data_IF_094325902495
#
_entry.id   IF_094325902495
#
_cell.length_a   1.000
_cell.length_b   1.000
_cell.length_c   1.000
_cell.angle_alpha   90.00
_cell.angle_beta   90.00
_cell.angle_gamma   90.00
#
_symmetry.space_group_name_H-M   'P 1'
#
loop_
_entity.id
_entity.type
_entity.pdbx_description
1 polymer ?
#
# COMPACT_ATOMS: atom_id res chain seq x y z
N UNK A 1 -13.07 19.10 8.46
CA UNK A 1 -13.80 18.49 10.03
C UNK A 1 -14.47 17.28 9.53
N UNK A 2 -14.65 16.74 10.55
CA UNK A 2 -14.81 15.45 10.62
C UNK A 2 -16.26 15.01 11.16
N UNK A 3 -17.07 14.12 10.45
CA UNK A 3 -18.45 14.08 11.03
C UNK A 3 -18.71 12.52 10.49
N UNK A 4 -19.26 11.54 12.03
CA UNK A 4 -19.82 10.49 11.84
C UNK A 4 -21.83 10.65 11.87
N UNK A 5 -22.04 9.93 10.74
CA UNK A 5 -24.00 10.40 11.21
C UNK A 5 -23.85 8.69 10.74
N UNK A 6 -24.85 8.22 12.48
CA UNK A 6 -25.08 6.91 12.40
C UNK A 6 -24.59 5.18 11.77
N UNK A 7 -23.18 5.75 11.65
CA UNK A 7 -22.55 4.50 11.27
C UNK A 7 -22.84 3.13 11.71
N UNK A 8 -22.65 2.11 10.68
CA UNK A 8 -23.23 1.13 11.13
C UNK A 8 -21.90 0.01 10.36
N UNK A 9 -21.52 -1.09 11.13
CA UNK A 9 -20.36 -1.98 9.85
C UNK A 9 -21.24 -3.53 10.38
N UNK A 10 -21.10 -4.13 9.62
CA UNK A 10 -21.44 -5.56 9.41
C UNK A 10 -20.31 -6.05 8.75
N UNK A 11 -19.75 -7.56 9.61
CA UNK A 11 -18.96 -8.31 9.10
C UNK A 11 -19.90 -9.57 8.65
N UNK A 12 -19.45 -10.48 7.36
CA UNK A 12 -19.99 -11.91 6.94
C UNK A 12 -18.75 -12.78 7.33
N UNK A 13 -19.29 -13.18 8.57
CA UNK A 13 -18.33 -14.95 8.80
C UNK A 13 -19.01 -16.09 8.51
N UNK A 14 -18.87 -16.75 7.43
CA UNK A 14 -19.48 -17.93 7.05
C UNK A 14 -21.23 -17.12 6.88
N UNK A 15 -21.98 -17.90 7.16
CA UNK A 15 -23.29 -17.67 7.73
C UNK A 15 -23.89 -16.39 8.72
N UNK A 16 -22.56 -16.10 9.85
CA UNK A 16 -23.00 -15.18 10.46
C UNK A 16 -23.17 -13.85 10.01
N UNK A 17 -23.44 -12.94 10.95
CA UNK A 17 -23.25 -11.71 10.68
C UNK A 17 -22.88 -10.89 12.29
N UNK A 18 -21.88 -10.40 11.98
CA UNK A 18 -21.25 -9.95 13.22
C UNK A 18 -21.13 -8.43 12.91
N UNK A 19 -21.58 -7.78 13.81
CA UNK A 19 -22.21 -6.37 13.82
C UNK A 19 -21.00 -5.40 15.02
N UNK A 20 -19.72 -4.91 13.98
CA UNK A 20 -19.03 -4.07 14.81
C UNK A 20 -19.48 -2.80 15.13
N UNK A 21 -20.02 -2.49 14.90
CA UNK A 21 -20.21 -1.11 14.58
C UNK A 21 -22.40 -1.07 14.70
N UNK A 22 -22.56 -0.08 15.70
CA UNK A 22 -24.00 -0.48 15.83
C UNK A 22 -24.83 1.33 15.79
N UNK A 23 -24.57 1.94 14.81
CA UNK A 23 -25.19 3.36 14.87
C UNK A 23 -24.26 4.14 15.32
N UNK A 24 -22.93 4.70 15.38
CA UNK A 24 -21.99 5.62 16.33
C UNK A 24 -22.27 7.40 15.00
N UNK A 25 -22.62 8.04 16.15
CA UNK A 25 -22.50 9.25 15.32
C UNK A 25 -21.55 10.26 16.65
N UNK A 26 -20.61 10.84 15.46
CA UNK A 26 -19.47 11.38 16.41
C UNK A 26 -19.05 12.89 15.75
N UNK A 27 -19.14 14.06 16.31
CA UNK A 27 -18.91 15.13 15.46
C UNK A 27 -17.42 15.12 16.32
N UNK A 28 -16.14 15.83 15.22
CA UNK A 28 -14.38 15.87 15.91
C UNK A 28 -14.05 17.34 15.57
N UNK A 29 -13.45 18.29 16.92
CA UNK A 29 -13.00 19.44 15.96
C UNK A 29 -11.92 19.14 15.55
N UNK A 30 -11.46 20.55 14.83
CA UNK A 30 -10.10 20.28 13.87
C UNK A 30 -8.75 20.17 14.58
N UNK A 31 -8.72 20.36 16.18
CA UNK A 31 -7.93 20.19 16.84
C UNK A 31 -7.48 19.89 18.07
N UNK A 32 -7.83 18.46 18.14
CA UNK A 32 -8.39 17.59 19.79
C UNK A 32 -7.61 16.80 19.95
N UNK A 33 -7.19 16.01 21.16
CA UNK A 33 -6.80 14.89 21.02
C UNK A 33 -8.00 13.91 22.11
N UNK A 34 -8.56 13.28 20.67
CA UNK A 34 -9.56 12.03 21.39
C UNK A 34 -8.86 10.92 21.48
N UNK A 35 -9.78 10.43 22.58
CA UNK A 35 -8.97 8.65 23.02
C UNK A 35 -10.59 8.55 23.01
N UNK A 36 -10.31 6.66 22.02
CA UNK A 36 -11.63 5.71 21.83
C UNK A 36 -11.01 4.91 22.96
N UNK A 37 -11.92 4.77 23.95
CA UNK A 37 -12.04 3.52 25.28
C UNK A 37 -12.89 2.61 24.80
N UNK A 38 -12.03 1.30 24.97
CA UNK A 38 -13.47 0.27 25.18
C UNK A 38 -12.75 -1.18 25.01
N UNK A 39 -13.19 -2.01 25.58
CA UNK A 39 -12.40 -3.51 25.83
C UNK A 39 -12.21 -4.12 24.33
N UNK A 40 -11.45 -4.78 23.99
CA UNK A 40 -10.97 -5.90 23.08
C UNK A 40 -12.14 -6.17 22.41
N UNK A 41 -12.42 -6.49 20.83
CA UNK A 41 -13.93 -6.34 20.01
C UNK A 41 -15.02 -5.86 20.26
N UNK A 42 -14.25 -4.45 20.50
CA UNK A 42 -16.03 -3.64 20.66
C UNK A 42 -16.09 -2.68 20.11
N UNK A 43 -14.85 -2.78 18.62
CA UNK A 43 -15.32 -2.32 17.36
C UNK A 43 -14.29 -1.03 16.99
N UNK A 44 -13.15 -0.70 17.93
CA UNK A 44 -12.18 0.47 17.99
C UNK A 44 -11.37 0.38 16.92
N UNK A 45 -11.21 -0.54 16.57
CA UNK A 45 -9.82 -0.87 15.29
C UNK A 45 -11.06 -0.15 13.84
N UNK A 46 -11.98 -0.98 13.89
CA UNK A 46 -13.22 -1.27 12.89
C UNK A 46 -13.68 0.41 13.09
N UNK A 47 -13.86 1.15 13.89
CA UNK A 47 -14.36 2.86 13.89
C UNK A 47 -13.08 3.94 13.10
N UNK A 48 -11.89 3.22 13.55
CA UNK A 48 -10.47 3.83 13.37
C UNK A 48 -9.97 3.32 11.48
N UNK A 49 -10.36 2.24 11.21
CA UNK A 49 -10.23 1.80 9.64
C UNK A 49 -11.43 2.53 8.58
N UNK A 50 -12.59 2.99 9.16
CA UNK A 50 -13.65 3.25 9.06
C UNK A 50 -13.23 5.02 8.76
N UNK A 51 -13.17 6.09 9.61
CA UNK A 51 -12.32 7.24 9.32
C UNK A 51 -11.09 7.14 8.94
N UNK A 52 -10.83 6.56 8.93
CA UNK A 52 -9.13 6.44 7.79
C UNK A 52 -9.27 6.02 6.56
N UNK A 53 -10.28 5.73 5.87
CA UNK A 53 -11.09 5.01 4.70
C UNK A 53 -10.06 3.57 4.27
N UNK A 54 -9.87 2.80 5.07
CA UNK A 54 -9.40 1.64 4.98
C UNK A 54 -10.11 0.44 4.47
N UNK A 55 -11.33 0.63 5.83
CA UNK A 55 -12.35 -0.02 5.21
C UNK A 55 -13.72 0.91 5.06
N UNK A 56 -15.01 0.50 4.75
CA UNK A 56 -16.47 0.94 4.11
C UNK A 56 -17.45 0.73 5.39
N UNK A 57 -17.94 1.39 5.61
CA UNK A 57 -19.26 1.26 6.72
C UNK A 57 -20.01 0.45 5.98
N UNK A 58 -21.03 -0.03 6.76
CA UNK A 58 -22.57 -0.24 5.86
C UNK A 58 -23.16 0.64 5.73
N UNK A 59 -23.93 0.95 6.76
CA UNK A 59 -24.60 1.98 6.48
C UNK A 59 -24.50 3.24 7.44
N UNK A 60 -24.99 4.35 7.12
CA UNK A 60 -24.50 5.64 7.67
C UNK A 60 -24.28 6.69 6.94
N UNK A 61 -23.43 8.04 7.02
CA UNK A 61 -22.50 8.70 6.72
C UNK A 61 -21.10 9.14 7.25
N UNK A 62 -20.23 9.78 6.25
CA UNK A 62 -19.07 9.75 6.87
C UNK A 62 -18.83 10.90 6.38
N UNK A 63 -18.95 12.10 7.01
CA UNK A 63 -18.71 13.58 6.60
C UNK A 63 -17.18 14.04 6.50
N UNK A 64 -16.63 14.57 5.61
CA UNK A 64 -15.49 14.92 5.37
C UNK A 64 -15.16 16.00 4.85
N UNK A 65 -14.57 17.33 5.03
CA UNK A 65 -14.56 18.58 4.90
C UNK A 65 -16.35 19.00 4.73
N UNK A 66 -17.51 18.84 5.23
CA UNK A 66 -18.25 19.33 4.91
C UNK A 66 -19.16 18.36 3.46
N UNK A 67 -18.60 17.38 3.03
CA UNK A 67 -18.91 16.49 1.52
C UNK A 67 -18.95 15.08 2.75
N UNK A 68 -20.12 14.60 2.24
CA UNK A 68 -20.51 12.82 2.22
C UNK A 68 -19.59 12.04 1.18
N UNK A 69 -19.26 11.04 1.99
CA UNK A 69 -18.00 10.37 1.35
C UNK A 69 -18.91 9.03 0.65
N UNK A 70 -20.33 9.30 0.31
CA UNK A 70 -21.41 8.55 -0.27
C UNK A 70 -20.33 8.99 -1.87
N UNK A 71 -20.49 9.90 -2.11
CA UNK A 71 -20.42 10.50 -3.15
C UNK A 71 -18.82 10.71 -3.76
N UNK A 72 -18.11 10.00 -3.03
CA UNK A 72 -16.63 9.89 -3.00
C UNK A 72 -16.02 8.42 -3.97
N UNK A 73 -15.45 8.93 -5.31
CA UNK A 73 -14.72 7.78 -5.97
C UNK A 73 -13.65 7.56 -5.15
N UNK A 74 -13.32 6.37 -6.19
CA UNK A 74 -11.94 5.87 -5.59
C UNK A 74 -10.79 6.58 -5.56
N UNK A 75 -10.44 7.74 -6.61
CA UNK A 75 -9.24 8.79 -6.58
C UNK A 75 -9.67 9.99 -5.53
N UNK A 76 -11.20 9.89 -4.87
CA UNK A 76 -10.83 11.00 -3.86
C UNK A 76 -10.78 10.10 -2.44
N UNK A 77 -10.70 8.53 -2.53
CA UNK A 77 -10.57 7.87 -0.95
C UNK A 77 -8.43 8.06 -1.15
N UNK A 78 -8.17 7.64 -2.25
CA UNK A 78 -6.68 7.79 -2.43
C UNK A 78 -6.16 9.27 -1.79
N UNK A 79 -6.55 10.26 -2.67
CA UNK A 79 -6.27 11.61 -2.20
C UNK A 79 -6.26 12.00 -0.71
N UNK A 80 -7.63 11.65 -0.12
CA UNK A 80 -7.69 11.24 1.57
C UNK A 80 -6.71 10.25 1.76
N UNK A 81 -6.71 9.63 1.95
CA UNK A 81 -5.55 8.64 2.83
C UNK A 81 -4.23 9.40 2.72
N UNK A 82 -3.83 9.83 0.84
CA UNK A 82 -2.81 10.24 1.18
C UNK A 82 -2.45 11.97 1.90
N UNK A 83 -3.24 12.87 1.96
CA UNK A 83 -3.14 14.15 2.16
C UNK A 83 -3.91 14.20 3.35
N UNK A 84 -4.51 13.84 3.66
CA UNK A 84 -5.68 14.29 4.88
C UNK A 84 -5.48 13.12 6.33
N UNK A 85 -4.82 12.11 5.84
CA UNK A 85 -4.67 11.39 7.17
C UNK A 85 -3.41 10.43 7.28
N UNK A 86 -2.45 10.50 8.87
CA UNK A 86 -1.33 9.92 9.05
C UNK A 86 -2.20 8.78 9.79
N UNK A 87 -1.37 7.51 9.41
CA UNK A 87 -1.88 6.12 10.76
C UNK A 87 -0.78 6.29 11.25
N UNK A 88 -0.34 5.68 12.23
CA UNK A 88 0.22 4.81 13.44
C UNK A 88 -0.53 3.91 13.85
N UNK A 89 0.24 2.34 13.33
CA UNK A 89 -0.04 1.33 13.91
C UNK A 89 0.27 0.58 14.89
N UNK A 90 -0.11 -0.01 15.74
CA UNK A 90 0.46 -0.88 16.87
C UNK A 90 1.71 -1.48 16.24
N UNK A 91 1.54 -2.69 15.64
CA UNK A 91 2.81 -3.24 15.38
C UNK A 91 3.91 -2.44 14.08
N UNK A 92 3.98 -0.92 14.39
CA UNK A 92 5.09 -0.09 13.55
C UNK A 92 4.67 -0.19 12.00
N UNK A 93 4.46 -1.36 11.35
CA UNK A 93 4.16 -1.45 10.12
C UNK A 93 5.46 -0.64 9.23
N UNK A 94 6.76 -1.30 9.23
CA UNK A 94 7.95 -0.52 8.95
C UNK A 94 7.92 -1.73 8.06
N UNK A 95 8.88 -1.71 6.93
CA UNK A 95 9.96 -2.23 6.15
C UNK A 95 10.81 -2.98 6.44
N UNK A 96 11.09 -3.93 7.50
CA UNK A 96 12.50 -4.36 7.94
C UNK A 96 13.91 -4.28 6.82
N UNK A 97 13.82 -4.77 5.71
CA UNK A 97 14.92 -4.27 4.76
C UNK A 97 15.60 -2.92 4.44
N UNK A 98 14.31 -1.68 4.80
CA UNK A 98 14.75 -0.36 4.12
C UNK A 98 15.19 -0.19 5.33
N UNK A 99 16.51 1.31 5.01
CA UNK A 99 16.11 2.36 6.24
C UNK A 99 15.25 2.90 6.99
N UNK A 100 15.33 3.56 7.93
CA UNK A 100 14.18 4.61 8.46
C UNK A 100 13.91 5.61 7.66
N UNK A 101 14.99 6.33 7.14
CA UNK A 101 14.83 7.63 6.54
C UNK A 101 13.80 6.51 5.12
N UNK A 102 14.12 5.71 4.40
CA UNK A 102 13.33 4.93 3.09
C UNK A 102 11.58 4.47 3.65
N UNK A 103 11.69 4.20 4.77
CA UNK A 103 10.44 3.91 5.19
C UNK A 103 9.59 5.33 5.55
N UNK A 104 10.22 6.29 5.82
CA UNK A 104 9.38 7.67 5.77
C UNK A 104 9.46 8.28 4.54
N UNK A 105 10.28 7.94 3.97
CA UNK A 105 10.24 9.05 2.20
C UNK A 105 9.01 7.65 1.25
N UNK A 106 9.04 6.59 1.68
CA UNK A 106 7.90 6.14 1.25
C UNK A 106 5.77 6.91 1.06
N UNK A 107 5.66 7.05 2.02
CA UNK A 107 4.38 8.19 2.39
C UNK A 107 4.51 8.93 1.16
N UNK A 108 5.34 9.68 0.90
CA UNK A 108 5.79 10.84 -0.37
C UNK A 108 5.76 10.36 -1.48
N UNK A 109 6.15 8.98 -1.32
CA UNK A 109 6.51 8.47 -3.12
C UNK A 109 4.60 8.32 -4.05
N UNK A 110 4.00 8.43 -3.66
CA UNK A 110 2.76 8.61 -4.08
C UNK A 110 1.89 10.40 -4.45
N UNK A 111 2.58 11.04 -3.42
CA UNK A 111 2.53 12.31 -3.37
C UNK A 111 2.70 13.21 -4.44
N UNK A 112 3.74 12.71 -5.86
CA UNK A 112 4.03 13.17 -6.73
C UNK A 112 5.34 14.38 -6.88
N UNK A 113 6.09 13.84 -5.37
CA UNK A 113 6.95 15.13 -5.02
C UNK A 113 8.05 14.37 -5.52
N UNK A 114 9.10 15.34 -6.00
CA UNK A 114 10.62 15.01 -6.24
C UNK A 114 11.46 13.92 -5.61
N UNK A 115 12.50 13.04 -5.83
CA UNK A 115 13.16 12.51 -4.98
C UNK A 115 13.80 13.10 -4.31
N UNK A 116 14.29 14.58 -4.32
CA UNK A 116 15.24 14.75 -3.63
C UNK A 116 14.25 15.77 -2.41
N UNK A 117 13.26 16.43 -2.66
CA UNK A 117 11.77 16.82 -1.86
C UNK A 117 12.01 15.68 -0.89
N UNK A 118 11.49 14.80 -1.47
CA UNK A 118 10.71 13.58 -0.66
C UNK A 118 12.08 13.25 0.55
N UNK A 119 13.71 12.89 0.27
CA UNK A 119 14.38 12.69 1.07
C UNK A 119 14.38 13.86 1.85
N UNK A 120 14.29 15.49 1.48
CA UNK A 120 14.47 16.56 2.46
C UNK A 120 13.12 16.54 3.51
N UNK A 121 12.05 16.38 2.89
CA UNK A 121 11.06 15.99 4.22
C UNK A 121 11.07 14.80 4.81
N UNK A 122 11.31 14.03 4.52
CA UNK A 122 11.71 12.83 5.58
C UNK A 122 12.86 12.70 6.42
N UNK A 123 13.70 13.56 6.08
CA UNK A 123 14.73 14.13 7.21
C UNK A 123 14.30 14.88 8.43
N UNK A 124 13.53 15.79 7.52
CA UNK A 124 12.93 16.87 8.46
C UNK A 124 11.73 16.05 9.68
N UNK A 125 11.00 15.48 9.03
CA UNK A 125 10.27 14.65 9.67
C UNK A 125 10.77 13.35 10.66
N UNK A 126 11.89 12.99 10.26
CA UNK A 126 12.81 12.35 11.49
C UNK A 126 13.36 13.23 13.17
N UNK A 127 13.69 14.29 11.91
CA UNK A 127 14.61 15.47 13.48
C UNK A 127 13.35 15.59 14.14
N UNK A 128 11.87 16.29 13.58
CA UNK A 128 10.86 16.27 15.03
C UNK A 128 10.75 15.69 15.19
N UNK A 129 10.57 14.12 15.11
CA UNK A 129 10.10 13.18 16.12
C UNK A 129 11.99 12.82 16.99
N UNK A 130 13.03 13.51 16.94
CA UNK A 130 14.46 13.68 17.40
C UNK A 130 14.99 11.63 16.96
N UNK A 131 15.04 11.52 15.54
CA UNK A 131 15.61 10.25 15.09
C UNK A 131 16.67 10.88 14.15
N UNK A 132 16.78 12.30 14.00
CA UNK A 132 17.68 13.11 12.85
C UNK A 132 19.14 12.30 12.50
N UNK A 133 19.91 11.85 13.54
CA UNK A 133 21.22 10.87 13.62
C UNK A 133 21.21 9.43 13.47
N UNK A 134 19.61 8.64 13.10
CA UNK A 134 19.10 7.11 12.92
C UNK A 134 19.09 7.17 11.22
N UNK A 135 19.35 8.25 10.52
CA UNK A 135 18.37 7.98 9.33
C UNK A 135 18.76 7.20 8.29
N UNK A 136 20.44 6.06 8.38
CA UNK A 136 20.77 5.12 7.80
C UNK A 136 20.51 3.59 8.16
N UNK A 137 20.30 3.58 9.64
CA UNK A 137 19.61 2.41 10.11
C UNK A 137 18.43 2.03 10.05
N UNK A 138 18.40 0.43 9.76
CA UNK A 138 17.11 -0.32 9.32
C UNK A 138 16.28 -0.79 10.96
N UNK A 139 14.34 -0.81 10.82
CA UNK A 139 14.35 -1.69 11.88
C UNK A 139 15.09 -2.24 13.46
N UNK A 140 15.51 -3.47 12.79
CA UNK A 140 16.12 -4.33 13.15
C UNK A 140 17.13 -3.74 14.40
N UNK A 141 17.63 -2.91 14.15
CA UNK A 141 18.78 -1.76 14.66
C UNK A 141 18.40 -1.50 15.75
N UNK A 142 17.13 -1.08 16.04
CA UNK A 142 16.50 0.32 16.51
C UNK A 142 15.22 -0.39 17.88
N UNK A 143 15.12 -0.07 18.76
CA UNK A 143 14.24 0.02 19.72
C UNK A 143 12.68 -0.18 19.53
N UNK A 144 12.10 -0.50 20.38
CA UNK A 144 10.28 -0.46 20.27
C UNK A 144 9.89 0.83 19.72
N UNK A 145 10.20 1.67 21.00
CA UNK A 145 10.08 3.21 20.96
C UNK A 145 10.56 4.21 19.75
N UNK A 146 12.06 4.17 19.38
CA UNK A 146 12.38 4.33 17.99
C UNK A 146 11.61 4.28 16.86
N UNK A 147 11.69 2.50 16.89
CA UNK A 147 10.40 2.30 15.61
C UNK A 147 9.18 2.94 15.80
N UNK A 148 8.35 3.43 17.09
CA UNK A 148 7.06 4.08 16.80
C UNK A 148 7.71 5.69 16.48
N UNK A 149 8.37 5.97 17.20
CA UNK A 149 8.90 7.01 16.69
C UNK A 149 9.04 7.42 14.93
N UNK A 150 9.35 6.34 14.55
CA UNK A 150 9.91 6.11 12.89
C UNK A 150 8.14 5.99 12.37
N UNK A 151 7.46 5.45 12.84
CA UNK A 151 6.06 5.46 12.58
C UNK A 151 5.18 6.57 12.52
N UNK A 152 5.50 7.15 13.56
CA UNK A 152 5.26 8.95 13.85
C UNK A 152 5.61 9.67 12.84
N UNK A 153 6.89 9.57 12.41
CA UNK A 153 7.47 10.46 11.70
C UNK A 153 7.02 10.44 9.94
N UNK A 154 6.39 8.49 9.71
CA UNK A 154 5.80 8.42 8.28
C UNK A 154 4.98 9.03 7.97
N UNK A 155 3.66 9.00 9.31
CA UNK A 155 2.36 9.33 9.50
C UNK A 155 2.68 11.33 9.42
N UNK A 156 3.70 11.71 9.65
CA UNK A 156 3.36 13.08 9.63
C UNK A 156 4.27 13.99 8.36
N UNK A 157 5.28 12.72 7.61
CA UNK A 157 5.26 13.91 6.49
C UNK A 157 4.44 14.28 5.19
N UNK A 158 3.80 13.85 5.15
CA UNK A 158 2.48 14.14 4.28
C UNK A 158 1.78 15.72 4.44
N UNK A 159 2.07 16.20 5.90
CA UNK A 159 1.00 16.77 6.70
C UNK A 159 -0.49 16.95 6.82
N UNK A 160 -0.46 15.90 7.49
CA UNK A 160 -1.89 15.61 7.23
C UNK A 160 -2.70 16.36 8.69
N UNK A 161 -3.82 16.70 8.03
CA UNK A 161 -4.97 16.89 9.17
C UNK A 161 -5.42 16.14 10.25
N UNK A 162 -5.21 14.58 10.38
CA UNK A 162 -6.03 13.79 10.93
C UNK A 162 -4.68 13.08 10.90
N UNK A 163 -4.78 12.75 12.38
CA UNK A 163 -3.51 11.42 12.97
C UNK A 163 -4.65 10.44 13.59
N UNK A 164 -4.58 9.09 12.90
CA UNK A 164 -5.20 8.05 13.42
C UNK A 164 -4.15 6.99 14.06
N UNK A 165 -4.09 6.54 15.27
CA UNK A 165 -3.36 6.12 16.66
C UNK A 165 -4.18 4.70 16.75
N UNK A 166 -3.67 3.45 16.51
CA UNK A 166 -4.09 2.36 16.82
C UNK A 166 -3.37 1.44 17.93
N UNK A 167 -3.66 1.88 19.27
CA UNK A 167 -2.84 1.78 20.56
C UNK A 167 -1.31 1.82 20.31
N UNK A 168 -0.97 3.14 19.51
CA UNK A 168 0.71 3.72 19.67
C UNK A 168 1.51 3.30 20.96
N UNK A 169 0.95 2.98 21.86
CA UNK A 169 2.08 2.74 23.27
C UNK A 169 1.81 0.74 23.53
N UNK A 170 0.83 0.30 23.12
CA UNK A 170 0.62 -1.43 23.49
C UNK A 170 1.95 -2.35 22.84
N UNK A 171 2.97 -1.84 22.78
CA UNK A 171 4.44 -2.87 22.67
C UNK A 171 5.23 -2.13 23.09
N UNK A 172 5.07 -0.87 24.18
CA UNK A 172 6.30 -0.49 24.91
C UNK A 172 6.35 -0.35 26.44
N UNK A 173 7.49 -0.12 26.74
CA UNK A 173 7.36 0.41 27.90
C UNK A 173 7.02 1.68 28.67
N UNK A 174 6.96 1.38 29.78
CA UNK A 174 6.25 2.65 30.81
C UNK A 174 6.82 3.98 30.20
N UNK A 175 8.21 3.87 30.46
CA UNK A 175 8.56 5.43 30.14
C UNK A 175 8.87 5.85 28.63
N UNK A 176 8.86 4.91 27.89
CA UNK A 176 8.93 5.31 26.29
C UNK A 176 7.24 5.83 26.27
N UNK A 177 6.57 4.57 26.39
CA UNK A 177 5.08 5.08 26.56
C UNK A 177 4.73 7.15 26.94
N UNK A 178 5.20 7.00 28.18
CA UNK A 178 4.94 8.45 28.48
C UNK A 178 5.83 9.20 27.24
N UNK A 179 6.45 9.07 26.64
CA UNK A 179 7.52 9.99 25.77
C UNK A 179 6.58 10.30 24.29
N UNK A 180 5.88 9.08 23.84
CA UNK A 180 5.34 8.96 22.94
C UNK A 180 4.02 9.56 23.23
N UNK A 181 3.71 9.66 24.10
CA UNK A 181 1.94 10.38 24.46
C UNK A 181 2.23 12.04 24.83
N UNK A 182 3.50 12.08 25.23
CA UNK A 182 3.73 13.51 24.79
C UNK A 182 3.97 14.13 23.50
N UNK A 183 4.61 13.31 22.63
CA UNK A 183 4.85 13.65 20.86
C UNK A 183 3.55 13.87 20.57
N UNK A 184 2.77 12.86 21.07
CA UNK A 184 1.28 13.16 20.12
C UNK A 184 0.79 14.39 20.77
N UNK A 185 0.63 14.53 21.94
CA UNK A 185 -0.25 16.07 22.64
C UNK A 185 0.72 17.04 22.26
N UNK A 186 1.80 17.29 21.63
CA UNK A 186 1.95 17.99 21.10
C UNK A 186 1.70 18.24 20.05
N UNK A 187 1.59 17.25 19.12
CA UNK A 187 1.13 17.60 17.61
C UNK A 187 -0.43 17.72 17.55
N UNK A 188 -1.35 17.44 18.85
CA UNK A 188 -2.66 17.61 18.97
C UNK A 188 -2.96 19.19 18.88
N UNK A 189 -2.15 20.11 18.85
CA UNK A 189 -2.16 21.20 19.32
C UNK A 189 -3.03 22.09 17.82
N UNK A 190 -2.39 21.39 17.11
CA UNK A 190 -2.00 21.91 15.54
C UNK A 190 -3.36 20.73 14.47
N UNK A 191 -3.61 19.78 15.15
CA UNK A 191 -3.89 18.53 14.30
C UNK A 191 -4.83 17.84 14.96
N UNK A 192 -6.44 17.19 14.31
CA UNK A 192 -6.67 16.36 15.26
C UNK A 192 -5.95 14.72 15.22
N UNK A 193 -6.18 14.20 16.76
CA UNK A 193 -5.48 12.81 17.22
C UNK A 193 -6.60 12.23 17.15
N UNK A 194 -7.01 11.05 16.42
CA UNK A 194 -7.90 10.00 17.14
C UNK A 194 -7.15 8.50 17.59
N UNK A 195 -6.89 8.83 18.63
CA UNK A 195 -5.90 7.28 19.30
C UNK A 195 -7.37 6.06 19.75
N UNK A 196 -7.24 4.68 19.39
CA UNK A 196 -7.74 3.86 20.26
C UNK A 196 -6.47 3.34 20.82
N UNK A 197 -7.30 2.76 22.51
CA UNK A 197 -6.45 2.65 23.45
C UNK A 197 -7.25 1.61 24.03
N UNK A 198 -7.14 0.55 24.75
CA UNK A 198 -7.55 0.12 26.10
C UNK A 198 -6.97 0.26 27.83
N UNK A 199 -5.74 1.46 27.72
CA UNK A 199 -5.16 1.77 28.75
C UNK A 199 -6.29 3.29 29.48
N UNK A 200 -6.85 3.03 30.12
CA UNK A 200 -7.81 4.31 30.55
C UNK A 200 -6.96 5.42 31.07
N UNK A 201 -5.49 5.28 32.10
CA UNK A 201 -5.10 6.10 32.70
C UNK A 201 -3.98 7.13 31.62
N UNK A 202 -3.43 6.50 30.71
CA UNK A 202 -3.17 6.79 29.34
C UNK A 202 -4.36 8.34 28.76
N UNK A 203 -5.15 7.86 28.35
CA UNK A 203 -6.36 8.29 28.14
C UNK A 203 -6.67 9.62 28.62
N UNK A 204 -6.72 9.08 29.90
CA UNK A 204 -7.73 10.67 30.71
C UNK A 204 -6.17 11.51 31.02
N UNK A 205 -5.12 10.72 31.37
CA UNK A 205 -3.75 11.80 31.19
C UNK A 205 -3.60 12.74 30.02
N UNK A 206 -3.52 12.19 29.22
CA UNK A 206 -3.36 12.86 27.68
C UNK A 206 -4.07 13.57 27.10
N UNK A 207 -5.57 12.97 26.72
CA UNK A 207 -6.52 13.27 25.86
C UNK A 207 -7.51 14.76 26.59
N UNK A 208 -8.19 15.23 25.64
CA UNK A 208 -8.89 16.43 25.58
C UNK A 208 -10.26 16.09 25.55
N UNK A 209 -10.79 14.63 25.13
CA UNK A 209 -12.00 13.99 25.18
C UNK A 209 -11.86 12.56 24.74
N UNK A 210 -12.56 11.94 26.26
CA UNK A 210 -12.75 10.13 26.24
C UNK A 210 -14.29 10.07 25.43
N UNK A 211 -14.32 9.60 23.78
CA UNK A 211 -14.81 8.39 23.87
C UNK A 211 -15.16 7.05 24.02
N UNK A 212 -15.95 6.71 25.13
CA UNK A 212 -16.25 4.74 25.20
C UNK A 212 -17.05 4.46 24.54
N UNK A 213 -16.68 3.47 23.88
CA UNK A 213 -17.35 2.69 22.76
C UNK A 213 -17.41 1.09 23.74
N UNK A 214 -19.00 0.19 23.67
CA UNK A 214 -19.33 -0.50 24.06
C UNK A 214 -19.97 -1.36 23.29
N UNK A 215 -19.55 -2.57 22.99
CA UNK A 215 -20.35 -3.13 21.85
C UNK A 215 -20.77 -2.93 20.29
N UNK A 216 -19.77 -1.90 19.77
CA UNK A 216 -20.19 -1.05 18.77
C UNK A 216 -21.13 -0.06 18.79
N UNK A 217 -21.65 0.80 20.11
CA UNK A 217 -21.94 1.91 20.56
C UNK A 217 -21.18 2.51 21.24
N UNK A 218 -21.21 4.19 21.31
CA UNK A 218 -20.87 5.30 22.05
C UNK A 218 -21.79 5.08 23.46
N UNK A 219 -21.11 4.85 24.22
CA UNK A 219 -22.60 5.18 25.74
C UNK A 219 -21.46 6.32 26.82
N UNK A 220 -20.35 6.68 25.95
CA UNK A 220 -20.44 7.98 27.09
C UNK A 220 -18.86 8.93 25.97
N UNK A 221 -19.26 10.50 26.06
CA UNK A 221 -18.37 11.38 25.48
C UNK A 221 -17.85 12.52 26.67
N UNK A 222 -16.92 12.79 26.90
CA UNK A 222 -16.81 13.59 28.60
C UNK A 222 -16.78 15.17 27.64
N UNK A 223 -17.06 15.05 26.68
CA UNK A 223 -16.58 17.21 25.77
C UNK A 223 -17.70 16.72 24.45
N UNK A 224 -19.03 16.18 24.44
CA UNK A 224 -19.12 16.04 23.21
C UNK A 224 -19.37 16.99 22.51
N UNK A 225 -19.03 17.05 20.92
CA UNK A 225 -19.13 18.75 20.31
C UNK A 225 -20.19 18.57 19.33
N UNK A 226 -21.02 19.59 19.11
CA UNK A 226 -22.44 19.67 18.39
C UNK A 226 -21.99 20.78 17.47
N UNK A 227 -21.77 20.49 16.54
CA UNK A 227 -21.88 21.84 15.28
C UNK A 227 -23.22 22.45 15.29
N UNK A 228 -24.05 22.15 15.47
CA UNK A 228 -25.44 22.81 15.59
C UNK A 228 -25.32 24.35 16.46
N UNK A 229 -24.65 24.11 17.45
CA UNK A 229 -24.49 24.58 18.55
C UNK A 229 -23.71 25.97 18.65
N UNK A 230 -22.36 25.36 18.06
CA UNK A 230 -21.55 26.53 18.04
C UNK A 230 -21.89 27.55 16.58
N UNK A 231 -21.86 28.44 16.89
CA UNK A 231 -22.10 30.06 16.06
C UNK A 231 -21.25 29.44 14.79
N UNK A 232 -21.56 30.01 13.40
CA UNK A 232 -21.13 29.62 12.32
C UNK A 232 -19.50 30.84 12.42
N UNK A 233 -18.73 29.59 12.98
CA UNK A 233 -17.33 30.49 12.33
C UNK A 233 -17.51 30.79 11.28
N UNK A 234 -16.88 32.24 10.97
CA UNK A 234 -16.56 33.35 10.00
C UNK A 234 -15.51 32.31 8.90
N UNK A 235 -16.22 31.89 7.53
CA UNK A 235 -15.16 31.00 6.68
C UNK A 235 -14.03 31.52 6.40
N UNK A 236 -12.83 31.24 7.72
CA UNK A 236 -11.72 31.08 6.93
C UNK A 236 -11.19 30.45 5.83
N UNK A 237 -11.49 30.92 5.00
CA UNK A 237 -11.32 30.45 3.47
C UNK A 237 -9.75 29.66 3.78
N UNK A 238 -9.92 28.54 4.36
CA UNK A 238 -8.73 27.63 4.45
C UNK A 238 -8.24 27.48 2.71
N UNK A 239 -7.12 27.92 2.22
CA UNK A 239 -6.40 27.68 1.20
C UNK A 239 -7.12 26.46 0.63
N UNK A 240 -7.93 26.35 -0.41
CA UNK A 240 -7.70 24.56 -0.66
C UNK A 240 -6.68 24.72 -1.63
N UNK A 241 -5.21 23.53 -0.58
CA UNK A 241 -4.51 23.35 -1.25
C UNK A 241 -4.96 21.99 -2.19
N UNK A 242 -5.03 22.75 -3.79
CA UNK A 242 -5.70 21.27 -4.45
C UNK A 242 -4.87 20.56 -4.69
N UNK A 243 -5.05 19.69 -3.91
CA UNK A 243 -3.99 18.12 -3.61
C UNK A 243 -3.93 17.87 -5.28
N UNK A 244 -2.58 17.75 -5.70
CA UNK A 244 -2.31 16.81 -6.73
C UNK A 244 -2.38 15.60 -6.68
N UNK A 245 -3.03 15.75 -7.69
CA UNK A 245 -4.31 13.82 -7.90
C UNK A 245 -2.11 12.67 -7.07
N UNK A 246 -2.98 11.65 -6.75
CA UNK A 246 -1.50 10.73 -6.53
C UNK A 246 -1.34 10.41 -7.85
N UNK A 247 0.05 10.59 -8.08
CA UNK A 247 0.82 10.40 -9.36
C UNK A 247 2.05 8.90 -9.26
N UNK A 248 2.02 8.14 -9.69
CA UNK A 248 3.12 7.84 -9.26
C UNK A 248 4.11 7.20 -10.95
N UNK A 249 5.68 7.76 -11.12
CA UNK A 249 6.46 7.44 -12.57
C UNK A 249 6.26 6.34 -12.15
N UNK A 250 6.11 5.85 -13.79
CA UNK A 250 6.72 4.53 -14.39
C UNK A 250 8.35 3.70 -13.78
N UNK A 251 9.44 4.77 -14.39
CA UNK A 251 10.47 4.26 -13.60
C UNK A 251 10.86 4.13 -11.83
N UNK A 252 9.55 5.24 -11.00
CA UNK A 252 9.91 4.96 -9.34
C UNK A 252 8.77 3.20 -9.05
N UNK A 253 7.83 3.36 -9.82
CA UNK A 253 7.36 1.48 -10.02
C UNK A 253 8.27 0.74 -10.09
N UNK A 254 8.81 0.89 -11.53
CA UNK A 254 9.49 -0.10 -11.90
C UNK A 254 11.12 -0.18 -10.94
N UNK A 255 11.66 0.76 -10.01
CA UNK A 255 12.53 0.73 -9.21
C UNK A 255 12.20 -0.13 -7.98
N UNK A 256 10.99 0.56 -7.45
CA UNK A 256 10.23 -0.34 -6.29
C UNK A 256 10.15 -2.19 -6.22
N UNK A 257 9.71 -2.09 -7.57
CA UNK A 257 9.81 -3.43 -7.71
C UNK A 257 11.12 -4.22 -7.67
N UNK A 258 11.95 -3.68 -8.82
CA UNK A 258 13.06 -4.68 -8.79
C UNK A 258 14.13 -4.31 -7.09
N UNK A 259 13.62 -3.51 -6.50
CA UNK A 259 14.34 -3.32 -4.94
C UNK A 259 13.38 -4.71 -4.04
N UNK A 260 12.07 -5.01 -4.51
CA UNK A 260 11.43 -5.95 -3.77
C UNK A 260 11.95 -7.57 -4.10
N UNK A 261 12.01 -7.22 -5.82
CA UNK A 261 12.72 -8.62 -6.24
C UNK A 261 14.08 -9.01 -5.57
N UNK A 262 14.91 -8.18 -5.29
CA UNK A 262 16.57 -7.95 -4.85
C UNK A 262 16.05 -8.25 -3.67
N UNK A 263 14.99 -8.28 -2.46
CA UNK A 263 14.94 -8.62 -1.41
C UNK A 263 15.61 -9.75 -0.97
N UNK A 264 14.85 -10.59 -2.09
CA UNK A 264 14.94 -12.31 -1.90
C UNK A 264 15.81 -13.08 -2.64
N UNK A 265 16.98 -12.43 -3.08
CA UNK A 265 17.76 -13.03 -4.20
C UNK A 265 17.79 -14.29 -4.64
N UNK A 266 18.00 -15.13 -3.62
CA UNK A 266 17.83 -16.52 -3.45
C UNK A 266 16.73 -17.04 -4.51
N UNK A 267 15.47 -16.63 -3.81
CA UNK A 267 14.30 -17.15 -4.16
C UNK A 267 13.98 -16.62 -5.78
N UNK A 268 14.35 -15.32 -6.06
CA UNK A 268 14.80 -15.13 -7.48
C UNK A 268 15.15 -15.40 -8.15
N UNK A 269 16.38 -15.85 -8.20
CA UNK A 269 17.48 -16.16 -8.93
C UNK A 269 16.98 -17.43 -9.18
N UNK A 270 16.35 -19.14 -7.92
CA UNK A 270 16.01 -20.02 -8.30
C UNK A 270 14.48 -19.92 -9.13
N UNK A 271 13.56 -19.18 -8.80
CA UNK A 271 12.34 -18.99 -10.04
C UNK A 271 12.78 -18.60 -11.32
N UNK A 272 13.52 -17.78 -11.56
CA UNK A 272 14.39 -17.27 -12.87
C UNK A 272 15.19 -18.42 -13.38
N UNK A 273 15.47 -19.28 -12.58
CA UNK A 273 16.81 -20.34 -13.40
C UNK A 273 15.96 -21.13 -13.78
N UNK A 274 14.47 -22.09 -13.06
CA UNK A 274 13.22 -22.65 -13.20
C UNK A 274 13.03 -22.55 -14.14
N UNK A 275 12.18 -21.45 -14.43
CA UNK A 275 11.86 -20.70 -15.54
C UNK A 275 12.88 -20.76 -17.00
N UNK A 276 13.96 -20.46 -17.29
CA UNK A 276 14.85 -20.00 -18.00
C UNK A 276 15.05 -22.10 -18.53
N UNK A 277 15.17 -22.91 -17.81
CA UNK A 277 15.80 -24.14 -18.14
C UNK A 277 14.40 -24.55 -18.88
N UNK A 278 12.89 -24.02 -19.37
CA UNK A 278 11.99 -24.52 -20.04
C UNK A 278 12.59 -23.63 -21.48
N UNK A 279 13.25 -22.42 -21.23
CA UNK A 279 12.99 -21.76 -22.46
C UNK A 279 14.22 -22.07 -23.21
N UNK A 280 15.21 -22.65 -22.45
CA UNK A 280 16.75 -23.29 -23.37
C UNK A 280 16.13 -24.79 -23.84
N UNK A 281 15.50 -25.59 -23.24
CA UNK A 281 14.96 -26.90 -23.71
C UNK A 281 14.39 -26.55 -24.91
N UNK A 282 13.58 -25.85 -25.12
CA UNK A 282 13.30 -25.61 -26.20
C UNK A 282 13.67 -24.91 -27.52
N UNK A 283 14.65 -24.15 -27.22
CA UNK A 283 16.09 -23.27 -27.77
C UNK A 283 16.72 -24.37 -28.35
N UNK A 284 17.33 -25.12 -27.63
CA UNK A 284 17.81 -26.57 -27.87
C UNK A 284 17.11 -27.36 -28.68
N UNK A 285 15.94 -27.58 -28.74
CA UNK A 285 15.09 -28.66 -29.95
C UNK A 285 15.01 -28.07 -30.85
N UNK A 286 14.42 -27.08 -30.97
CA UNK A 286 15.02 -25.95 -32.35
C UNK A 286 16.29 -25.98 -33.40
N UNK A 287 17.36 -25.54 -32.18
CA UNK A 287 18.66 -25.35 -32.67
C UNK A 287 18.93 -26.71 -33.30
N UNK A 288 18.62 -27.90 -32.74
CA UNK A 288 19.49 -29.14 -32.92
C UNK A 288 18.00 -29.70 -34.24
N UNK A 289 17.13 -29.27 -34.32
CA UNK A 289 16.14 -29.61 -35.41
C UNK A 289 16.36 -28.55 -36.94
N UNK A 290 16.94 -27.55 -36.94
CA UNK A 290 17.37 -26.67 -37.78
C UNK A 290 18.68 -26.74 -38.27
N UNK A 291 19.82 -27.45 -36.98
CA UNK A 291 20.50 -27.73 -38.04
C UNK A 291 21.00 -29.12 -38.75
N UNK A 292 20.12 -30.09 -37.90
CA UNK A 292 20.18 -31.40 -38.55
C UNK A 292 19.43 -31.31 -40.06
N UNK A 293 18.22 -29.87 -40.07
CA UNK A 293 17.61 -29.91 -41.89
C UNK A 293 18.81 -28.88 -42.54
N UNK A 294 19.77 -28.36 -41.92
CA UNK A 294 20.28 -27.93 -43.02
C UNK A 294 21.74 -28.80 -43.34
N UNK A 295 21.91 -29.56 -42.42
CA UNK A 295 23.04 -30.75 -42.38
C UNK A 295 22.45 -32.15 -43.95
N UNK A 296 21.16 -31.95 -43.71
CA UNK A 296 20.16 -32.49 -44.41
C UNK A 296 20.53 -32.17 -45.84
N UNK A 297 19.97 -31.07 -45.95
CA UNK A 297 20.33 -30.43 -47.32
C UNK A 297 21.73 -30.49 -47.84
N UNK A 298 22.74 -30.02 -47.19
CA UNK A 298 23.95 -29.76 -47.79
C UNK A 298 24.34 -31.55 -48.04
N UNK A 299 23.77 -32.60 -47.42
CA UNK A 299 24.34 -33.74 -48.40
C UNK A 299 23.72 -34.24 -49.34
N UNK A 300 22.38 -33.71 -49.66
CA UNK A 300 21.32 -34.00 -50.70
C UNK A 300 22.16 -33.00 -51.99
N UNK A 301 22.36 -31.90 -51.57
CA UNK A 301 23.05 -30.47 -52.40
C UNK A 301 24.25 -31.38 -53.25
N UNK A 302 25.61 -32.11 -52.52
CA UNK A 302 26.78 -32.79 -52.28
C UNK A 302 26.55 -34.18 -53.46
N UNK A 303 25.58 -34.79 -53.15
CA UNK A 303 24.87 -35.92 -53.79
C UNK A 303 24.19 -35.32 -54.78
N UNK A 304 23.68 -34.93 -55.32
CA UNK A 304 22.93 -34.37 -56.31
C UNK A 304 23.99 -33.87 -57.22
N UNK A 305 25.07 -32.91 -56.99
CA UNK A 305 25.95 -32.50 -57.28
C UNK A 305 27.19 -33.83 -58.01
N UNK A 306 27.40 -34.72 -57.11
CA UNK A 306 27.84 -36.10 -57.52
C UNK A 306 27.70 -37.05 -58.44
N UNK A 307 26.35 -36.74 -58.65
CA UNK A 307 25.77 -37.76 -60.02
C UNK A 307 25.81 -36.83 -61.16
N UNK A 308 26.12 -37.87 -62.35
CA UNK A 308 25.94 -36.66 -63.29
C UNK A 308 24.86 -37.18 -64.34
N UNK A 309 23.81 -36.12 -64.70
CA UNK A 309 22.64 -36.72 -65.47
C UNK A 309 23.40 -37.07 -66.44
N UNK A 310 23.04 -38.21 -66.64
CA UNK A 310 23.19 -39.14 -67.74
C UNK A 310 21.65 -38.97 -68.90
N UNK A 311 21.42 -38.04 -69.73
CA UNK A 311 20.68 -37.65 -70.81
C UNK A 311 20.74 -39.58 -71.56
N UNK A 312 20.50 -40.39 -72.22
CA UNK A 312 19.96 -41.77 -72.59
C UNK A 312 19.34 -41.33 -73.54
N UNK A 313 19.78 -41.10 -74.76
CA UNK A 313 18.85 -41.29 -76.45
C UNK A 313 18.51 -42.03 -76.44
N UNK A 314 17.55 -43.25 -75.49
CA UNK A 314 17.05 -44.13 -75.82
C UNK A 314 15.85 -44.36 -76.45
N UNK A 315 15.43 -43.19 -77.47
CA UNK A 315 13.94 -43.51 -77.76
C UNK A 315 13.28 -44.51 -78.11
N UNK A 316 12.95 -45.49 -77.51
CA UNK A 316 12.49 -46.80 -78.16
C UNK A 316 11.26 -46.52 -78.83
N UNK A 317 11.13 -46.58 -80.23
CA UNK A 317 10.40 -46.32 -81.42
C UNK A 317 9.71 -47.34 -81.59
N UNK A 318 8.85 -47.00 -80.32
CA UNK A 318 7.23 -48.18 -79.64
C UNK A 318 6.29 -48.59 -81.27
N UNK A 319 6.71 -47.72 -82.23
CA UNK A 319 6.32 -47.76 -83.75
C UNK A 319 6.81 -48.81 -85.07
N UNK A 320 8.15 -48.97 -84.23
CA UNK A 320 8.67 -49.95 -84.81
C UNK A 320 8.76 -51.40 -84.64
N UNK A 321 8.02 -51.92 -82.80
CA UNK A 321 7.99 -52.73 -82.36
C UNK A 321 6.14 -53.04 -83.07
N UNK A 322 5.65 -52.19 -83.36
CA UNK A 322 4.21 -52.60 -83.60
C UNK A 322 4.01 -52.85 -85.35
N UNK A 323 4.98 -52.19 -85.98
CA UNK A 323 4.95 -52.91 -87.47
C UNK A 323 5.81 -54.21 -87.31
N UNK A 324 6.84 -55.03 -86.50
CA UNK A 324 7.01 -56.01 -86.36
C UNK A 324 6.07 -57.10 -85.71
N UNK A 325 4.93 -57.17 -85.52
CA UNK A 325 4.18 -57.95 -84.79
C UNK A 325 3.20 -57.88 -85.84
N UNK A 326 2.96 -57.86 -86.86
CA UNK A 326 1.95 -57.66 -87.69
C UNK A 326 2.03 -57.75 -89.15
N UNK A 327 3.23 -58.71 -88.94
CA UNK A 327 3.59 -59.84 -90.01
C UNK A 327 3.66 -60.91 -89.99
#
# INVERSE_FOLDING_TARGET
>A
MLQLKNITKDYKIGNEKVHALRGVSIDFRESEFVSVLGQSGCGKTTLLNIIGGLDRYTDGDLIIGGKSTKEFKSADWDTYRNHSIGFVFQSYNLIPHQTVLSNVELALTLSGVSKSERRQRAKEALVKVGLGDQLKKKPNQMSGGQMQRVAIARALVNDPDILLADEPTGALDSETSVQIMELLKEISKDKLIIMVTHNPELAEKYSNRIIRLLDGKVVDDTNPYDRNIVEPIENKKGKEKKAKKPSMSYLTALSLSLNNLMTKKGRTFMTSFAGSIGIIGIALILSISSGAQLYIKSVEEETLASYPISISRNSMDMTSMMTSMMK
#
